data_IF_843298697236
#
_entry.id   IF_843298697236
#
_cell.length_a   1.000
_cell.length_b   1.000
_cell.length_c   1.000
_cell.angle_alpha   90.00
_cell.angle_beta   90.00
_cell.angle_gamma   90.00
#
_symmetry.space_group_name_H-M   'P 1'
#
loop_
_entity.id
_entity.type
_entity.pdbx_description
1 polymer ?
#
# COMPACT_ATOMS: atom_id res chain seq x y z
N UNK A 1 34.51 -20.80 -71.75
CA UNK A 1 33.03 -19.72 -70.49
C UNK A 1 32.61 -20.78 -69.75
N UNK A 2 33.24 -21.78 -69.19
CA UNK A 2 32.14 -22.45 -67.71
C UNK A 2 32.79 -22.27 -66.62
N UNK A 3 34.09 -21.54 -66.56
CA UNK A 3 35.37 -21.64 -65.01
C UNK A 3 34.49 -20.31 -64.25
N UNK A 4 34.55 -19.17 -65.32
CA UNK A 4 33.67 -18.08 -64.50
C UNK A 4 32.46 -18.13 -64.15
N UNK A 5 31.36 -19.52 -64.26
CA UNK A 5 30.20 -19.30 -63.36
C UNK A 5 29.61 -19.92 -62.62
N UNK A 6 31.27 -21.28 -62.44
CA UNK A 6 31.62 -21.68 -61.08
C UNK A 6 32.12 -20.97 -60.03
N UNK A 7 32.78 -20.36 -60.41
CA UNK A 7 33.80 -19.22 -59.43
C UNK A 7 32.78 -18.08 -58.92
N UNK A 8 31.66 -17.96 -59.72
CA UNK A 8 30.71 -17.04 -59.58
C UNK A 8 29.84 -17.63 -58.52
N UNK A 9 29.34 -18.84 -59.03
CA UNK A 9 28.02 -19.83 -58.02
C UNK A 9 28.85 -19.86 -56.23
N UNK A 10 30.24 -19.98 -56.44
CA UNK A 10 30.90 -20.20 -55.19
C UNK A 10 31.34 -18.86 -54.31
N UNK A 11 31.34 -17.90 -55.13
CA UNK A 11 31.49 -16.66 -54.10
C UNK A 11 29.93 -16.20 -53.73
N UNK A 12 28.99 -16.46 -54.58
CA UNK A 12 27.36 -16.15 -54.43
C UNK A 12 27.47 -16.67 -53.12
N UNK A 13 27.39 -17.83 -52.82
CA UNK A 13 26.98 -19.03 -51.93
C UNK A 13 27.99 -18.30 -50.62
N UNK A 14 29.35 -18.12 -50.74
CA UNK A 14 29.61 -17.63 -49.65
C UNK A 14 29.42 -16.32 -49.10
N UNK A 15 28.90 -15.43 -49.91
CA UNK A 15 28.13 -14.26 -49.51
C UNK A 15 26.73 -14.38 -48.53
N UNK A 16 25.98 -15.60 -49.15
CA UNK A 16 24.89 -16.15 -48.34
C UNK A 16 24.65 -16.66 -46.77
N UNK A 17 26.04 -17.25 -47.33
CA UNK A 17 26.73 -18.25 -45.70
C UNK A 17 27.28 -16.98 -44.51
N UNK A 18 27.83 -16.08 -44.97
CA UNK A 18 28.24 -15.07 -44.23
C UNK A 18 27.01 -13.97 -43.93
N UNK A 19 25.86 -13.61 -44.63
CA UNK A 19 24.90 -13.45 -44.50
C UNK A 19 23.77 -13.97 -43.87
N UNK A 20 23.78 -15.13 -43.83
CA UNK A 20 23.08 -16.16 -42.95
C UNK A 20 23.34 -16.08 -41.54
N UNK A 21 24.89 -15.82 -40.93
CA UNK A 21 25.83 -15.90 -40.15
C UNK A 21 25.91 -14.26 -39.07
N UNK A 22 25.24 -13.32 -40.36
CA UNK A 22 24.94 -12.15 -39.92
C UNK A 22 23.57 -11.58 -39.66
N UNK A 23 22.80 -12.95 -39.82
CA UNK A 23 21.02 -13.16 -39.17
C UNK A 23 20.43 -12.42 -40.30
N UNK A 24 20.77 -12.78 -41.74
CA UNK A 24 20.12 -13.00 -42.73
C UNK A 24 18.96 -14.26 -42.72
N UNK A 25 17.62 -13.66 -42.83
CA UNK A 25 16.72 -14.50 -42.68
C UNK A 25 15.48 -14.61 -44.31
N UNK A 26 14.70 -15.38 -44.58
CA UNK A 26 13.78 -15.86 -45.27
C UNK A 26 12.49 -15.46 -44.68
N UNK A 27 11.38 -14.43 -44.96
CA UNK A 27 10.03 -15.02 -44.30
C UNK A 27 8.84 -14.75 -45.71
N UNK A 28 8.02 -15.34 -45.80
CA UNK A 28 6.93 -15.06 -46.53
C UNK A 28 5.77 -14.06 -45.95
N UNK A 29 5.89 -12.73 -46.54
CA UNK A 29 5.21 -11.49 -46.95
C UNK A 29 4.04 -11.78 -47.31
N UNK A 30 3.03 -10.95 -47.50
CA UNK A 30 1.67 -10.81 -48.20
C UNK A 30 2.08 -9.49 -49.03
N UNK A 31 1.99 -10.09 -50.28
CA UNK A 31 2.43 -8.90 -51.59
C UNK A 31 0.80 -8.34 -52.13
N UNK A 32 -0.11 -9.44 -51.72
CA UNK A 32 -1.15 -8.62 -51.78
C UNK A 32 -2.32 -8.98 -50.72
N UNK A 33 -3.18 -8.17 -50.30
CA UNK A 33 -4.24 -8.53 -48.76
C UNK A 33 -5.32 -9.31 -49.77
N UNK A 34 -5.80 -8.69 -50.68
CA UNK A 34 -7.31 -9.10 -51.38
C UNK A 34 -7.43 -10.29 -52.35
N UNK A 35 -6.09 -10.73 -52.57
CA UNK A 35 -5.84 -12.14 -53.87
C UNK A 35 -5.31 -13.09 -52.46
N UNK A 36 -4.87 -13.06 -51.35
CA UNK A 36 -3.89 -13.48 -50.68
C UNK A 36 -2.32 -14.36 -51.09
N UNK A 37 -1.60 -13.14 -52.30
CA UNK A 37 -0.78 -13.71 -52.47
C UNK A 37 0.16 -13.32 -51.38
N UNK A 38 1.41 -14.20 -51.53
CA UNK A 38 2.87 -14.09 -50.91
C UNK A 38 3.75 -13.99 -51.93
N UNK A 39 5.14 -13.31 -51.60
CA UNK A 39 6.15 -13.68 -51.93
C UNK A 39 7.35 -13.86 -50.97
N UNK A 40 8.54 -14.21 -50.99
CA UNK A 40 10.14 -14.54 -50.13
C UNK A 40 10.57 -13.28 -50.07
N UNK A 41 10.48 -12.89 -48.96
CA UNK A 41 11.30 -11.70 -48.72
C UNK A 41 12.86 -12.54 -47.56
N UNK A 42 14.38 -11.68 -48.50
CA UNK A 42 15.18 -11.63 -48.10
C UNK A 42 15.77 -10.96 -47.16
N UNK A 43 15.42 -10.73 -45.62
CA UNK A 43 15.99 -9.58 -44.94
C UNK A 43 16.97 -9.75 -43.35
N UNK A 44 17.72 -8.61 -43.30
CA UNK A 44 18.91 -8.45 -42.10
C UNK A 44 17.76 -8.69 -40.70
N UNK A 45 17.64 -9.88 -40.19
CA UNK A 45 17.00 -9.58 -38.82
C UNK A 45 17.77 -9.07 -37.48
N UNK A 46 17.27 -8.44 -36.74
CA UNK A 46 18.02 -8.15 -35.65
C UNK A 46 17.59 -8.99 -34.59
N UNK A 47 18.80 -8.91 -33.51
CA UNK A 47 18.72 -10.49 -32.50
C UNK A 47 18.17 -11.54 -33.22
N UNK A 48 18.85 -11.94 -34.26
CA UNK A 48 18.25 -13.35 -34.84
C UNK A 48 18.94 -14.18 -34.00
N UNK A 49 17.80 -15.46 -33.77
CA UNK A 49 18.52 -16.37 -32.77
C UNK A 49 19.34 -17.14 -34.22
N UNK A 50 20.89 -17.39 -33.89
CA UNK A 50 21.96 -18.10 -34.52
C UNK A 50 21.06 -19.57 -35.40
N UNK A 51 21.80 -19.20 -36.47
CA UNK A 51 21.14 -20.23 -37.33
C UNK A 51 22.15 -20.31 -38.35
N UNK A 52 23.46 -21.76 -38.26
CA UNK A 52 24.16 -21.28 -39.40
C UNK A 52 24.03 -21.82 -40.48
N UNK A 53 25.16 -21.58 -41.78
CA UNK A 53 24.65 -22.38 -43.04
C UNK A 53 24.29 -23.47 -42.97
N UNK A 54 23.72 -24.23 -43.76
CA UNK A 54 22.98 -25.78 -43.72
C UNK A 54 22.60 -26.05 -45.28
N UNK A 55 23.53 -27.45 -45.46
CA UNK A 55 23.32 -27.81 -46.69
C UNK A 55 21.98 -29.15 -46.73
N UNK A 56 21.07 -29.14 -47.50
CA UNK A 56 20.05 -30.49 -47.98
C UNK A 56 19.62 -30.73 -48.86
N UNK A 57 20.19 -31.96 -49.54
CA UNK A 57 20.33 -32.43 -50.78
C UNK A 57 20.86 -32.11 -51.72
N UNK A 58 22.09 -31.20 -51.26
CA UNK A 58 22.80 -30.64 -52.23
C UNK A 58 22.22 -28.83 -52.61
N UNK A 59 21.33 -28.43 -51.60
CA UNK A 59 20.91 -27.17 -52.12
C UNK A 59 21.23 -26.36 -50.44
N UNK A 60 21.71 -24.86 -50.41
CA UNK A 60 22.03 -24.15 -49.66
C UNK A 60 20.42 -23.52 -49.06
N UNK A 61 20.30 -23.77 -47.45
CA UNK A 61 19.12 -23.87 -46.76
C UNK A 61 19.28 -22.41 -46.07
N UNK A 62 18.34 -21.52 -46.40
CA UNK A 62 18.05 -20.11 -45.92
C UNK A 62 17.02 -20.44 -44.70
N UNK A 63 17.90 -19.88 -43.39
CA UNK A 63 16.91 -19.96 -42.09
C UNK A 63 15.75 -19.15 -42.27
N UNK A 64 14.51 -19.37 -41.90
CA UNK A 64 13.17 -18.93 -41.72
C UNK A 64 12.81 -18.05 -40.39
N UNK A 65 12.07 -17.51 -40.63
CA UNK A 65 11.15 -16.47 -39.85
C UNK A 65 9.94 -16.08 -39.73
N UNK A 66 9.00 -16.58 -38.97
CA UNK A 66 7.55 -16.12 -38.99
C UNK A 66 7.55 -14.61 -39.57
N UNK A 67 6.69 -13.73 -40.05
CA UNK A 67 6.26 -12.87 -40.62
C UNK A 67 5.49 -12.16 -39.55
N UNK A 68 5.67 -10.52 -39.53
CA UNK A 68 5.26 -10.39 -38.40
C UNK A 68 3.62 -9.30 -38.43
N UNK A 69 2.83 -9.81 -39.56
CA UNK A 69 1.21 -9.80 -39.40
C UNK A 69 0.82 -11.08 -38.81
N UNK A 70 1.59 -12.44 -38.71
CA UNK A 70 0.66 -13.34 -37.94
C UNK A 70 0.68 -13.05 -36.69
N UNK A 71 2.15 -12.32 -35.77
CA UNK A 71 2.17 -11.48 -34.51
C UNK A 71 0.86 -10.57 -34.04
N UNK A 72 0.88 -10.01 -34.98
CA UNK A 72 -0.42 -8.89 -34.85
C UNK A 72 -1.83 -9.27 -34.43
N UNK A 73 -1.97 -10.59 -35.22
CA UNK A 73 -3.02 -11.37 -34.92
C UNK A 73 -3.35 -11.71 -33.75
N UNK A 74 -2.63 -12.55 -33.25
CA UNK A 74 -1.70 -13.34 -31.70
C UNK A 74 -1.98 -12.11 -31.23
N UNK A 75 -1.61 -10.86 -31.03
CA UNK A 75 -1.41 -9.78 -29.67
C UNK A 75 -2.51 -9.28 -29.77
N UNK A 76 -3.22 -8.80 -31.04
CA UNK A 76 -5.17 -8.79 -30.97
C UNK A 76 -5.54 -9.67 -30.22
N UNK A 77 -5.69 -10.78 -30.46
CA UNK A 77 -6.61 -11.82 -29.78
C UNK A 77 -6.27 -12.11 -28.04
N UNK A 78 -4.98 -12.12 -27.90
CA UNK A 78 -4.75 -12.30 -26.46
C UNK A 78 -5.05 -10.89 -25.37
N UNK A 79 -5.15 -9.58 -26.06
CA UNK A 79 -5.99 -8.52 -25.45
C UNK A 79 -7.16 -8.44 -25.61
N UNK A 80 -7.79 -9.34 -26.50
CA UNK A 80 -9.74 -9.41 -26.25
C UNK A 80 -9.56 -10.50 -25.23
N UNK A 81 -8.72 -11.55 -25.19
CA UNK A 81 -9.08 -12.28 -24.02
C UNK A 81 -8.68 -11.86 -22.77
N UNK A 82 -7.62 -11.22 -22.49
CA UNK A 82 -7.54 -10.49 -21.74
C UNK A 82 -8.23 -9.32 -21.07
N UNK A 83 -8.50 -8.50 -21.77
CA UNK A 83 -9.98 -7.69 -21.61
C UNK A 83 -11.38 -8.46 -21.34
N UNK A 84 -11.86 -9.28 -21.83
CA UNK A 84 -12.98 -10.88 -21.34
C UNK A 84 -12.45 -11.07 -19.97
N UNK A 85 -11.27 -10.90 -19.94
CA UNK A 85 -10.81 -11.73 -18.43
C UNK A 85 -11.07 -10.74 -17.26
N UNK A 86 -10.96 -9.49 -17.83
CA UNK A 86 -11.19 -8.34 -16.74
C UNK A 86 -12.29 -8.75 -16.03
N UNK A 87 -12.01 -8.63 -14.64
CA UNK A 87 -13.48 -8.93 -13.47
C UNK A 87 -13.98 -7.81 -13.28
N UNK A 88 -14.36 -7.11 -13.87
CA UNK A 88 -14.97 -5.41 -13.54
C UNK A 88 -15.74 -5.46 -12.59
N UNK A 89 -17.22 -6.66 -12.64
CA UNK A 89 -18.04 -6.48 -11.84
C UNK A 89 -17.38 -7.29 -10.61
N UNK A 90 -16.49 -7.98 -10.41
CA UNK A 90 -15.65 -8.78 -9.26
C UNK A 90 -15.12 -6.85 -8.13
N UNK A 91 -14.37 -6.45 -9.48
CA UNK A 91 -13.57 -5.12 -8.66
C UNK A 91 -14.52 -3.91 -8.06
N UNK A 92 -15.35 -3.71 -8.61
CA UNK A 92 -17.01 -3.01 -8.58
C UNK A 92 -17.76 -3.39 -7.30
N UNK A 93 -18.20 -4.66 -7.48
CA UNK A 93 -18.67 -5.87 -5.97
C UNK A 93 -17.69 -5.38 -5.20
N UNK A 94 -16.25 -5.47 -4.84
CA UNK A 94 -15.14 -5.37 -3.64
C UNK A 94 -15.30 -3.77 -3.41
N UNK A 95 -15.06 -3.68 -4.19
CA UNK A 95 -14.86 -1.82 -3.93
C UNK A 95 -16.45 -1.33 -2.90
N UNK A 96 -17.54 -1.31 -3.60
CA UNK A 96 -18.85 -1.21 -2.98
C UNK A 96 -19.15 -2.03 -1.42
N UNK A 97 -18.29 -3.34 -1.15
CA UNK A 97 -18.28 -3.79 0.24
C UNK A 97 -17.75 -3.60 0.78
N UNK A 98 -16.16 -2.68 0.67
CA UNK A 98 -15.38 -1.72 1.02
C UNK A 98 -16.20 -0.73 1.60
N UNK A 99 -16.29 0.48 0.32
CA UNK A 99 -17.09 1.66 0.94
C UNK A 99 -18.11 1.07 2.01
N UNK A 100 -18.73 0.38 1.76
CA UNK A 100 -20.06 -0.14 3.20
C UNK A 100 -19.67 -0.15 4.31
N UNK A 101 -18.16 -0.93 4.42
CA UNK A 101 -17.76 -1.10 5.54
C UNK A 101 -17.33 -0.11 6.35
N UNK A 102 -16.25 0.69 5.85
CA UNK A 102 -15.64 2.19 5.84
C UNK A 102 -17.11 3.02 6.70
N UNK A 103 -18.01 3.38 5.89
CA UNK A 103 -19.44 4.01 6.17
C UNK A 103 -19.73 3.32 7.68
N UNK A 104 -20.14 2.28 7.42
CA UNK A 104 -20.45 1.32 8.79
C UNK A 104 -19.54 1.95 9.80
N UNK A 105 -18.32 1.71 9.79
CA UNK A 105 -17.13 1.66 11.03
C UNK A 105 -17.23 3.40 11.39
N UNK A 106 -17.53 4.21 10.38
CA UNK A 106 -17.90 5.65 10.71
C UNK A 106 -19.15 5.94 11.77
N UNK A 107 -20.01 5.62 11.19
CA UNK A 107 -21.44 5.85 11.86
C UNK A 107 -20.88 5.23 13.31
N UNK A 108 -20.53 3.89 13.38
CA UNK A 108 -20.25 3.30 14.77
C UNK A 108 -19.13 4.47 15.73
N UNK A 109 -18.31 4.70 14.85
CA UNK A 109 -17.50 5.83 15.34
C UNK A 109 -17.99 6.95 16.12
N UNK A 110 -19.24 7.72 14.95
CA UNK A 110 -19.89 8.61 15.61
C UNK A 110 -21.12 8.60 16.70
N UNK A 111 -21.20 7.24 16.63
CA UNK A 111 -21.67 6.42 17.93
C UNK A 111 -21.85 6.73 19.09
N UNK A 112 -20.09 6.29 19.11
CA UNK A 112 -19.36 5.83 20.66
C UNK A 112 -19.03 7.63 21.11
N UNK A 113 -18.73 8.55 19.81
CA UNK A 113 -18.39 9.38 20.25
C UNK A 113 -19.13 10.58 20.67
N UNK A 114 -20.29 10.20 19.77
CA UNK A 114 -21.84 10.90 20.61
C UNK A 114 -22.15 10.53 22.20
N UNK A 115 -22.23 8.99 22.38
CA UNK A 115 -22.25 8.59 23.56
C UNK A 115 -21.59 9.02 24.75
N UNK A 116 -20.24 8.91 24.29
CA UNK A 116 -19.09 9.27 25.43
C UNK A 116 -18.70 11.05 25.58
N UNK A 117 -19.58 11.90 24.66
CA UNK A 117 -20.01 13.14 25.15
C UNK A 117 -20.75 13.54 25.68
N UNK A 118 -22.17 12.76 25.38
CA UNK A 118 -23.12 13.36 26.57
C UNK A 118 -23.27 12.40 27.87
N UNK A 119 -22.29 11.34 28.21
CA UNK A 119 -21.93 10.49 29.28
C UNK A 119 -20.98 12.10 30.20
N UNK A 120 -19.87 12.93 29.52
CA UNK A 120 -18.87 13.52 30.29
C UNK A 120 -20.04 14.80 30.09
N UNK A 121 -20.82 14.82 29.19
CA UNK A 121 -21.61 15.96 29.79
C UNK A 121 -23.03 15.75 30.52
N UNK A 122 -22.45 14.66 31.18
CA UNK A 122 -23.98 14.51 32.30
C UNK A 122 -23.77 14.76 33.72
N UNK A 123 -25.03 15.52 34.45
CA UNK A 123 -24.60 16.27 35.54
C UNK A 123 -24.19 15.77 36.63
N UNK A 124 -24.34 14.40 36.75
CA UNK A 124 -23.47 13.30 38.05
C UNK A 124 -21.92 13.12 37.41
N UNK A 125 -21.15 12.95 35.86
CA UNK A 125 -20.24 12.80 36.27
C UNK A 125 -19.25 14.57 36.26
N UNK A 126 -20.11 15.39 35.86
CA UNK A 126 -19.63 16.68 36.30
C UNK A 126 -19.37 17.06 37.64
N UNK A 127 -20.70 16.45 38.57
CA UNK A 127 -20.91 16.63 39.77
C UNK A 127 -19.95 15.72 40.49
N UNK A 128 -19.03 14.86 40.25
CA UNK A 128 -18.63 13.61 40.70
C UNK A 128 -17.17 14.13 41.28
N UNK A 129 -16.58 15.32 40.82
CA UNK A 129 -15.62 15.88 41.58
C UNK A 129 -15.67 16.17 42.64
N UNK A 130 -16.57 17.49 42.78
CA UNK A 130 -17.25 18.12 43.52
C UNK A 130 -17.99 17.55 44.94
N UNK A 131 -18.72 16.56 45.11
CA UNK A 131 -19.03 15.46 45.36
C UNK A 131 -18.16 14.75 46.39
N UNK A 132 -17.21 14.50 46.04
CA UNK A 132 -15.46 13.74 46.29
C UNK A 132 -15.26 14.56 47.05
N UNK A 133 -14.85 15.55 46.95
CA UNK A 133 -14.58 16.80 47.43
C UNK A 133 -14.82 17.14 48.77
N UNK A 134 -16.20 17.60 48.30
CA UNK A 134 -16.86 17.70 49.71
C UNK A 134 -17.01 16.39 50.83
N UNK A 135 -16.94 15.24 50.33
CA UNK A 135 -17.29 14.24 51.40
C UNK A 135 -15.82 14.02 52.05
N UNK A 136 -14.97 14.40 51.48
CA UNK A 136 -13.57 14.38 52.14
C UNK A 136 -13.24 15.55 53.29
N UNK A 137 -13.68 16.14 52.59
CA UNK A 137 -13.72 17.49 53.41
C UNK A 137 -14.60 17.35 55.23
N UNK A 138 -15.56 16.88 54.86
CA UNK A 138 -16.44 16.37 55.63
C UNK A 138 -15.98 15.23 56.68
N UNK A 139 -15.13 13.94 56.44
CA UNK A 139 -14.95 13.17 56.91
C UNK A 139 -13.55 13.37 57.57
N UNK A 140 -12.88 14.29 56.63
CA UNK A 140 -11.39 15.03 57.61
C UNK A 140 -11.83 15.53 58.85
N UNK A 141 -12.84 16.69 58.39
CA UNK A 141 -13.52 17.47 60.04
C UNK A 141 -14.23 16.65 61.18
N UNK A 142 -14.65 15.39 60.33
CA UNK A 142 -15.23 14.24 62.02
C UNK A 142 -13.59 13.46 62.34
N UNK A 143 -13.29 13.09 61.39
CA UNK A 143 -12.03 12.49 62.25
C UNK A 143 -11.25 13.48 62.79
N UNK A 144 -10.87 14.87 62.36
CA UNK A 144 -10.25 15.83 63.46
C UNK A 144 -10.85 16.08 64.45
N UNK A 145 -12.48 16.11 64.63
CA UNK A 145 -12.90 16.06 66.20
C UNK A 145 -12.96 14.88 67.23
N UNK A 146 -12.92 14.02 66.30
CA UNK A 146 -12.78 12.36 67.15
C UNK A 146 -11.24 12.18 67.86
N UNK A 147 -10.18 12.73 66.71
CA UNK A 147 -9.06 12.75 67.57
C UNK A 147 -8.52 13.99 68.53
N UNK A 148 -9.40 15.13 68.23
CA UNK A 148 -9.11 16.08 69.23
C UNK A 148 -9.20 15.63 70.61
N UNK A 149 -10.62 14.56 70.75
CA UNK A 149 -10.97 14.22 72.01
C UNK A 149 -10.15 12.97 72.11
N UNK A 150 -9.16 12.67 71.66
CA UNK A 150 -8.24 11.34 71.84
C UNK A 150 -6.74 11.93 71.93
N UNK A 151 -5.89 11.19 73.03
CA UNK A 151 -4.93 12.25 73.46
C UNK A 151 -3.64 12.32 72.33
N UNK A 152 -3.01 13.33 72.22
CA UNK A 152 -2.25 13.69 71.03
C UNK A 152 -0.78 13.48 70.96
N UNK A 153 -0.28 11.60 71.43
CA UNK A 153 0.82 11.40 71.24
C UNK A 153 0.32 9.79 70.66
N UNK A 154 -0.30 9.46 69.90
CA UNK A 154 -0.54 7.71 69.48
C UNK A 154 -0.02 7.97 68.30
N UNK A 155 0.81 6.60 67.42
CA UNK A 155 1.40 6.67 66.09
C UNK A 155 0.27 6.70 65.25
N UNK A 156 -0.71 5.70 65.70
CA UNK A 156 -1.99 6.29 64.83
C UNK A 156 -2.35 7.50 63.98
N UNK A 157 -2.16 8.05 64.98
CA UNK A 157 -2.46 9.68 64.54
C UNK A 157 -1.43 10.59 63.07
N UNK A 158 -0.49 10.18 63.26
CA UNK A 158 0.56 10.82 62.46
C UNK A 158 0.18 9.92 60.85
N UNK A 159 -0.14 8.46 61.26
CA UNK A 159 -0.19 7.53 59.80
C UNK A 159 -1.60 8.02 59.32
N UNK A 160 -2.80 8.72 59.63
CA UNK A 160 -3.51 9.00 59.84
C UNK A 160 -3.59 10.30 58.55
N UNK A 161 -2.73 11.22 59.31
CA UNK A 161 -2.68 12.76 58.88
C UNK A 161 -1.93 12.32 57.51
N UNK A 162 -0.78 11.95 57.30
CA UNK A 162 -0.06 11.03 56.22
C UNK A 162 -0.70 10.82 55.00
N UNK A 163 -1.86 9.56 55.33
CA UNK A 163 -2.67 8.96 54.30
C UNK A 163 -3.80 10.26 54.32
N UNK A 164 -4.34 11.15 55.07
CA UNK A 164 -5.36 12.10 54.25
C UNK A 164 -4.96 13.04 53.30
N UNK A 165 -3.11 13.67 53.88
CA UNK A 165 -2.52 14.59 52.70
C UNK A 165 -2.38 13.38 51.66
N UNK A 166 -2.08 12.39 52.04
CA UNK A 166 -1.72 11.74 50.21
C UNK A 166 -3.19 11.39 49.58
N UNK A 167 -3.99 11.39 50.15
CA UNK A 167 -5.46 11.71 49.49
C UNK A 167 -5.96 12.58 48.68
N UNK A 168 -5.48 13.84 50.12
CA UNK A 168 -5.76 14.80 48.52
C UNK A 168 -4.96 15.31 47.39
N UNK A 169 -3.21 14.95 47.52
CA UNK A 169 -2.67 14.99 46.51
C UNK A 169 -3.30 14.24 45.33
N UNK A 170 -3.53 12.91 45.63
CA UNK A 170 -4.17 12.11 44.74
C UNK A 170 -5.60 13.16 43.77
N UNK A 171 -6.59 13.49 44.76
CA UNK A 171 -7.53 14.19 44.17
C UNK A 171 -7.40 15.54 43.44
N UNK A 172 -6.71 15.96 44.05
CA UNK A 172 -5.64 17.29 43.26
C UNK A 172 -5.41 17.34 41.88
N UNK A 173 -4.90 15.63 41.93
CA UNK A 173 -4.44 15.25 40.14
C UNK A 173 -5.77 14.73 39.53
N UNK A 174 -6.10 14.19 40.17
CA UNK A 174 -7.87 13.85 39.31
C UNK A 174 -8.37 15.15 38.61
N UNK A 175 -8.66 16.18 40.01
CA UNK A 175 -9.00 17.80 39.17
C UNK A 175 -8.34 18.36 38.54
N UNK A 176 -7.14 18.25 38.31
CA UNK A 176 -6.04 18.77 37.19
C UNK A 176 -6.59 17.74 35.56
N UNK A 177 -6.77 16.74 36.07
CA UNK A 177 -7.00 15.89 34.78
C UNK A 177 -8.50 16.04 34.43
N UNK A 178 -9.12 16.47 35.64
CA UNK A 178 -10.45 16.23 34.89
C UNK A 178 -10.72 18.26 33.86
N UNK A 179 -9.80 18.89 34.77
CA UNK A 179 -9.91 20.28 34.30
C UNK A 179 -8.88 20.20 32.85
N UNK A 180 -7.88 19.22 32.76
CA UNK A 180 -7.43 19.51 31.01
C UNK A 180 -8.06 18.98 30.25
N UNK A 181 -9.29 17.70 30.20
CA UNK A 181 -10.00 17.03 29.72
C UNK A 181 -10.97 18.32 28.92
N UNK A 182 -11.22 18.98 30.39
CA UNK A 182 -12.27 19.89 29.84
C UNK A 182 -12.41 21.07 29.14
N UNK A 183 -10.63 21.66 29.22
CA UNK A 183 -10.48 22.82 28.41
C UNK A 183 -9.70 22.18 26.72
N UNK A 184 -9.48 20.56 27.08
CA UNK A 184 -8.63 20.25 25.56
C UNK A 184 -9.13 18.61 25.22
N UNK A 185 -10.27 18.29 24.50
CA UNK A 185 -10.58 17.23 24.58
C UNK A 185 -9.90 16.38 23.24
N UNK A 186 -9.71 17.65 22.34
CA UNK A 186 -8.75 16.70 20.98
C UNK A 186 -7.39 16.19 21.55
N UNK A 187 -7.55 16.73 22.49
CA UNK A 187 -5.74 15.87 22.96
C UNK A 187 -5.88 13.72 23.76
N UNK A 188 -7.14 13.64 23.78
CA UNK A 188 -7.44 11.92 23.23
C UNK A 188 -7.52 11.68 22.48
N UNK A 189 -8.09 11.92 21.30
CA UNK A 189 -8.03 11.55 19.54
C UNK A 189 -6.68 11.29 18.67
N UNK A 190 -5.55 12.54 19.08
CA UNK A 190 -4.25 12.93 18.64
C UNK A 190 -3.33 12.99 19.40
N UNK A 191 -3.13 11.77 20.09
CA UNK A 191 -2.25 11.30 20.83
C UNK A 191 -0.64 11.69 20.38
N UNK A 192 -0.11 11.98 18.93
CA UNK A 192 1.01 12.18 18.41
C UNK A 192 1.21 13.38 17.47
N UNK A 193 1.94 14.67 17.74
CA UNK A 193 2.50 15.76 17.32
C UNK A 193 3.69 15.12 16.27
N UNK A 194 3.07 14.44 15.08
CA UNK A 194 3.64 14.35 13.89
C UNK A 194 5.23 14.82 14.16
N UNK A 195 6.30 14.03 14.25
CA UNK A 195 7.47 14.45 14.53
C UNK A 195 7.82 15.83 13.51
N UNK A 196 8.66 16.70 14.19
CA UNK A 196 8.91 17.67 12.62
C UNK A 196 9.70 16.71 11.32
N UNK A 197 9.53 17.07 10.58
CA UNK A 197 10.00 16.07 9.30
C UNK A 197 11.27 16.65 9.38
N UNK A 198 12.69 16.40 9.70
CA UNK A 198 13.64 16.84 9.45
C UNK A 198 14.23 16.99 8.32
N UNK A 199 14.00 17.72 7.40
CA UNK A 199 14.73 18.39 6.19
C UNK A 199 15.64 17.50 5.95
N UNK A 200 16.45 16.45 5.00
CA UNK A 200 17.97 16.82 4.68
C UNK A 200 18.73 18.10 4.70
N UNK A 201 19.28 18.55 5.17
CA UNK A 201 20.49 19.65 4.88
C UNK A 201 21.57 18.83 4.09
N UNK A 202 21.24 19.31 2.88
CA UNK A 202 21.93 18.74 1.53
C UNK A 202 23.76 19.22 2.13
N UNK A 203 24.86 17.99 1.97
CA UNK A 203 25.93 18.15 2.36
C UNK A 203 26.30 19.42 1.11
N UNK A 204 26.72 19.84 1.29
CA UNK A 204 27.92 20.95 0.05
C UNK A 204 29.48 20.63 -0.46
#
# INVERSE_FOLDING_TARGET
MGEDSEQMLKRLQQRIDKGIDSGLRASLKTGNLLTGSLYVSLDFVENAKPAGAKTIAEYALIPTVSDSFDQIQTKVSTLLDKFNELALKQTVDDAGLALREVSSAANRAEAVLTHLDTLLGSEEIQQLPANLNETLLELRAKLSAIIADYSAGSPVYHQLDQNLDQLQQTLYSIEQLSSQVDTQPSSLIFSDPRPADLLPKGSR
#
